data_IF_680485077791
#
_entry.id   IF_680485077791
#
_cell.length_a   1.000
_cell.length_b   1.000
_cell.length_c   1.000
_cell.angle_alpha   90.00
_cell.angle_beta   90.00
_cell.angle_gamma   90.00
#
_symmetry.space_group_name_H-M   'P 1'
#
loop_
_entity.id
_entity.type
_entity.pdbx_description
1 polymer ?
#
# COMPACT_ATOMS: atom_id res chain seq x y z
N UNK A 1 -22.02 -1.32 -13.55
CA UNK A 1 -22.13 -2.10 -12.19
C UNK A 1 -23.11 -3.05 -12.19
N UNK A 2 -22.65 -4.58 -12.93
CA UNK A 2 -23.40 -5.61 -13.15
C UNK A 2 -24.64 -5.92 -12.22
N UNK A 3 -25.82 -5.99 -12.85
CA UNK A 3 -27.25 -6.33 -12.42
C UNK A 3 -27.29 -7.22 -11.76
N UNK A 4 -26.67 -8.25 -12.03
CA UNK A 4 -26.72 -9.92 -11.20
C UNK A 4 -25.95 -9.63 -10.11
N UNK A 5 -24.96 -9.04 -9.99
CA UNK A 5 -24.16 -8.93 -8.90
C UNK A 5 -24.93 -7.92 -7.22
N UNK A 6 -25.81 -6.88 -8.35
CA UNK A 6 -26.44 -5.90 -7.00
C UNK A 6 -27.45 -7.04 -6.69
N UNK A 7 -28.29 -7.10 -7.63
CA UNK A 7 -29.34 -8.45 -7.51
C UNK A 7 -28.96 -9.44 -5.99
N UNK A 8 -28.00 -9.87 -6.52
CA UNK A 8 -27.78 -11.18 -5.39
C UNK A 8 -27.13 -10.60 -4.22
N UNK A 9 -26.88 -9.96 -4.16
CA UNK A 9 -26.01 -8.63 -2.49
C UNK A 9 -27.55 -8.26 -1.61
N UNK A 10 -28.63 -8.40 -2.65
CA UNK A 10 -29.99 -7.52 -1.27
C UNK A 10 -30.65 -9.02 -1.33
N UNK A 11 -29.57 -10.00 -1.88
CA UNK A 11 -31.05 -11.63 -1.86
C UNK A 11 -30.97 -11.51 -0.19
N UNK A 12 -32.24 -12.09 0.10
CA UNK A 12 -32.10 -12.93 1.90
C UNK A 12 -31.57 -14.15 2.11
N UNK A 13 -30.89 -14.35 2.51
CA UNK A 13 -30.22 -15.67 3.23
C UNK A 13 -31.05 -16.13 4.26
N UNK A 14 -30.91 -17.11 4.38
CA UNK A 14 -31.41 -18.11 5.35
C UNK A 14 -30.73 -17.86 6.84
N UNK A 15 -31.05 -18.01 8.14
CA UNK A 15 -30.26 -18.34 9.30
C UNK A 15 -29.02 -19.19 9.26
N UNK A 16 -29.04 -20.17 8.71
CA UNK A 16 -28.45 -21.68 8.57
C UNK A 16 -27.18 -20.75 7.99
N UNK A 17 -27.32 -20.75 6.84
CA UNK A 17 -26.56 -19.74 5.55
C UNK A 17 -25.97 -18.77 6.24
N UNK A 18 -26.24 -18.25 7.30
CA UNK A 18 -25.52 -16.88 7.62
C UNK A 18 -24.82 -17.38 8.84
N UNK A 19 -24.99 -18.22 9.54
CA UNK A 19 -23.87 -18.83 10.83
C UNK A 19 -23.14 -19.11 10.62
N UNK A 20 -23.43 -20.44 9.61
CA UNK A 20 -22.59 -21.57 8.88
C UNK A 20 -21.11 -20.52 8.40
N UNK A 21 -21.48 -19.77 7.31
CA UNK A 21 -20.75 -18.80 6.59
C UNK A 21 -19.93 -18.28 7.67
N UNK A 22 -20.30 -16.80 8.35
CA UNK A 22 -19.98 -16.13 9.23
C UNK A 22 -18.79 -17.10 10.15
N UNK A 23 -18.94 -18.49 10.67
CA UNK A 23 -17.97 -18.86 11.23
C UNK A 23 -17.43 -19.27 10.74
N UNK A 24 -17.23 -20.16 9.41
CA UNK A 24 -16.23 -20.26 8.55
C UNK A 24 -15.10 -19.25 7.91
N UNK A 25 -16.29 -18.11 7.54
CA UNK A 25 -15.51 -16.33 7.45
C UNK A 25 -14.47 -15.73 8.62
N UNK A 26 -14.69 -16.07 10.09
CA UNK A 26 -14.14 -16.25 10.98
C UNK A 26 -12.57 -16.86 10.81
N UNK A 27 -12.93 -18.29 10.78
CA UNK A 27 -11.61 -19.46 10.51
C UNK A 27 -10.53 -18.89 9.46
N UNK A 28 -11.21 -18.25 8.26
CA UNK A 28 -10.20 -18.08 7.30
C UNK A 28 -9.36 -16.72 7.25
N UNK A 29 -10.28 -15.50 7.95
CA UNK A 29 -9.83 -15.08 7.93
C UNK A 29 -8.77 -14.57 9.42
N UNK A 30 -9.30 -15.56 10.53
CA UNK A 30 -7.31 -15.83 11.03
C UNK A 30 -6.31 -16.73 10.80
N UNK A 31 -7.01 -17.59 10.11
CA UNK A 31 -6.10 -18.44 8.66
C UNK A 31 -4.98 -17.03 8.21
N UNK A 32 -5.77 -16.33 7.02
CA UNK A 32 -5.00 -15.41 6.70
C UNK A 32 -3.67 -14.35 7.39
N UNK A 33 -4.59 -13.88 8.43
CA UNK A 33 -3.92 -13.28 9.61
C UNK A 33 -2.53 -13.95 9.67
N UNK A 34 -2.51 -15.54 10.64
CA UNK A 34 -1.69 -16.95 10.28
C UNK A 34 -0.71 -16.43 9.33
N UNK A 35 -0.88 -16.91 8.14
CA UNK A 35 -0.23 -17.02 6.91
C UNK A 35 0.75 -15.66 6.68
N UNK A 36 0.03 -14.60 6.69
CA UNK A 36 0.52 -13.53 6.75
C UNK A 36 1.28 -13.18 7.56
N UNK A 37 1.43 -13.33 8.63
CA UNK A 37 2.65 -12.77 9.77
C UNK A 37 3.80 -13.61 9.34
N UNK A 38 3.50 -15.01 9.89
CA UNK A 38 4.59 -15.87 9.41
C UNK A 38 5.21 -15.74 8.02
N UNK A 39 5.07 -15.75 7.37
CA UNK A 39 5.62 -14.89 5.90
C UNK A 39 6.14 -13.94 5.71
N UNK A 40 5.56 -12.89 6.00
CA UNK A 40 6.35 -11.33 6.55
C UNK A 40 6.85 -11.07 7.50
N UNK A 41 6.79 -11.95 8.75
CA UNK A 41 7.76 -11.69 10.00
C UNK A 41 9.75 -12.23 9.56
N UNK A 42 9.60 -12.92 8.09
CA UNK A 42 10.76 -13.40 7.57
C UNK A 42 11.41 -12.14 7.02
N UNK A 43 10.39 -11.18 6.30
CA UNK A 43 10.86 -10.36 5.68
C UNK A 43 11.69 -9.05 6.53
N UNK A 44 12.69 -8.68 6.19
CA UNK A 44 13.65 -7.29 6.50
C UNK A 44 12.42 -6.33 6.33
N UNK A 45 13.14 -4.88 7.06
CA UNK A 45 12.45 -3.63 7.02
C UNK A 45 11.95 -3.65 4.98
N UNK A 46 10.78 -3.35 4.68
CA UNK A 46 10.36 -2.74 3.40
C UNK A 46 9.56 -1.57 3.46
N UNK A 47 9.75 -0.74 2.27
CA UNK A 47 8.68 0.41 1.84
C UNK A 47 7.66 -0.13 1.19
N UNK A 48 6.10 0.11 1.11
CA UNK A 48 5.44 0.14 0.46
C UNK A 48 5.12 0.82 -0.86
N UNK A 49 4.74 1.11 -1.64
CA UNK A 49 4.81 1.69 -2.80
C UNK A 49 3.30 1.47 -3.71
N UNK A 50 2.38 2.01 -3.66
CA UNK A 50 1.30 2.20 -3.83
C UNK A 50 1.13 3.09 -5.32
N UNK A 51 0.09 2.93 -6.26
CA UNK A 51 0.10 3.63 -6.96
C UNK A 51 -0.98 3.55 -8.12
N UNK A 52 -0.89 3.70 -9.40
CA UNK A 52 -2.25 3.21 -10.93
C UNK A 52 -1.77 1.64 -10.99
N UNK A 53 -2.85 0.65 -11.30
CA UNK A 53 -2.44 -0.46 -11.76
C UNK A 53 -2.93 -0.14 -13.44
N UNK A 54 -2.82 1.12 -14.00
CA UNK A 54 -3.59 1.64 -15.39
C UNK A 54 -2.25 2.28 -16.22
N UNK A 55 -1.40 2.70 -15.00
CA UNK A 55 -0.06 3.14 -16.10
C UNK A 55 1.06 2.19 -17.04
N UNK A 56 0.97 1.91 -18.01
CA UNK A 56 2.36 1.62 -18.85
C UNK A 56 3.44 1.82 -18.43
N UNK A 57 4.19 1.11 -19.10
CA UNK A 57 5.92 1.06 -18.64
C UNK A 57 6.38 2.27 -19.23
N UNK A 58 5.95 3.11 -20.58
CA UNK A 58 6.10 4.58 -20.84
C UNK A 58 5.85 5.40 -20.56
N UNK A 59 4.68 5.50 -19.22
CA UNK A 59 4.52 6.56 -18.34
C UNK A 59 5.68 7.34 -17.19
N UNK A 60 6.02 8.41 -17.66
CA UNK A 60 7.35 8.87 -16.36
C UNK A 60 7.14 8.40 -15.12
N UNK A 61 5.66 8.43 -14.79
CA UNK A 61 5.58 7.00 -13.45
C UNK A 61 6.10 6.40 -12.56
N UNK A 62 5.79 5.39 -13.89
CA UNK A 62 6.35 3.95 -14.07
C UNK A 62 7.60 3.74 -13.93
N UNK A 63 8.43 4.87 -14.69
CA UNK A 63 9.99 4.97 -14.73
C UNK A 63 10.28 5.18 -13.68
N UNK A 64 9.47 6.42 -12.83
CA UNK A 64 9.70 6.55 -11.59
C UNK A 64 10.00 6.17 -10.64
N UNK A 65 8.49 5.47 -10.52
CA UNK A 65 8.32 4.10 -9.55
C UNK A 65 9.50 2.90 -9.05
N UNK A 66 9.69 2.24 -10.80
CA UNK A 66 11.04 1.83 -10.89
C UNK A 66 12.55 1.77 -10.54
N UNK A 67 12.97 2.98 -10.36
CA UNK A 67 13.68 4.23 -10.08
C UNK A 67 14.17 4.36 -8.59
N UNK A 68 12.99 4.59 -8.13
CA UNK A 68 12.48 4.82 -6.54
C UNK A 68 12.36 3.42 -6.01
N UNK A 69 11.89 2.28 -6.62
CA UNK A 69 12.21 0.94 -5.93
C UNK A 69 13.47 0.68 -5.80
N UNK A 70 14.30 0.97 -7.15
CA UNK A 70 15.80 0.23 -7.27
C UNK A 70 16.73 0.82 -6.19
N UNK A 71 16.37 2.33 -6.08
CA UNK A 71 17.44 3.05 -4.92
C UNK A 71 17.12 2.58 -3.23
N UNK A 72 15.77 2.96 -3.03
CA UNK A 72 15.27 1.88 -1.96
C UNK A 72 15.62 0.42 -1.25
N UNK A 73 16.24 0.08 -2.65
CA UNK A 73 16.19 -1.39 -2.72
C UNK A 73 17.97 -1.58 -2.28
N UNK A 74 18.74 -0.57 -3.05
CA UNK A 74 20.16 -0.62 -2.79
C UNK A 74 20.71 -0.03 -1.39
N UNK A 75 19.89 0.71 -0.56
CA UNK A 75 19.93 1.22 0.93
C UNK A 75 19.22 0.20 1.92
N UNK A 76 18.92 -0.98 1.26
CA UNK A 76 18.73 -2.30 2.05
C UNK A 76 17.22 -2.65 2.22
N UNK A 77 16.38 -2.04 2.06
CA UNK A 77 14.90 -2.45 2.56
C UNK A 77 14.45 -2.77 1.24
N UNK A 78 13.71 -4.24 1.42
CA UNK A 78 12.51 -4.93 0.49
C UNK A 78 11.59 -3.89 -0.52
N UNK A 79 10.93 -3.87 -0.96
CA UNK A 79 9.84 -3.09 -1.54
C UNK A 79 8.59 -4.25 -1.41
N UNK A 80 7.49 -3.90 -0.69
CA UNK A 80 6.07 -4.29 -0.84
C UNK A 80 5.27 -3.49 -1.59
N UNK A 81 4.23 -4.01 -2.40
CA UNK A 81 3.21 -3.79 -3.51
C UNK A 81 2.29 -4.84 -3.22
N UNK A 82 0.93 -4.18 -4.20
CA UNK A 82 0.01 -4.77 -4.55
C UNK A 82 -0.06 -6.15 -5.62
N UNK A 83 1.20 -6.26 -6.20
CA UNK A 83 1.51 -7.11 -7.00
C UNK A 83 0.53 -7.19 -8.34
N UNK A 84 0.35 -6.27 -8.68
CA UNK A 84 -1.00 -6.30 -9.90
C UNK A 84 0.09 -5.61 -10.85
N UNK A 85 -0.65 -5.22 -12.10
CA UNK A 85 -0.01 -3.61 -13.38
C UNK A 85 0.29 -2.99 -12.85
N UNK A 86 1.19 -2.30 -13.47
CA UNK A 86 1.30 -0.79 -13.72
C UNK A 86 2.16 -0.14 -12.33
N UNK A 87 2.13 0.73 -11.70
CA UNK A 87 2.99 1.22 -10.09
C UNK A 87 3.59 0.13 -9.83
N UNK A 88 2.61 -1.23 -9.34
CA UNK A 88 2.88 -1.87 -8.53
C UNK A 88 3.71 -2.85 -9.54
N UNK A 89 3.92 -3.53 -10.77
CA UNK A 89 4.64 -3.94 -11.56
C UNK A 89 5.63 -3.43 -11.40
N UNK A 90 6.03 -1.92 -11.49
CA UNK A 90 7.33 -0.89 -11.81
C UNK A 90 8.03 -0.80 -10.52
N UNK A 91 7.52 -0.74 -9.17
CA UNK A 91 7.60 -1.24 -7.91
C UNK A 91 8.31 -2.17 -7.69
N UNK A 92 7.99 -3.36 -8.21
CA UNK A 92 8.38 -5.24 -7.89
C UNK A 92 9.48 -4.62 -9.00
N UNK A 93 9.66 -4.35 -10.04
CA UNK A 93 10.84 -4.44 -11.51
C UNK A 93 12.19 -3.62 -10.72
N UNK A 94 11.81 -2.57 -9.82
CA UNK A 94 12.98 -1.82 -9.45
C UNK A 94 13.89 -2.31 -8.33
N UNK A 95 13.01 -3.35 -6.87
CA UNK A 95 13.69 -4.16 -6.91
C UNK A 95 14.35 -5.42 -6.65
N UNK A 96 13.11 -6.00 -7.82
CA UNK A 96 14.21 -7.29 -8.04
C UNK A 96 15.17 -7.14 -9.74
N UNK A 97 15.30 -5.83 -10.15
CA UNK A 97 16.63 -5.41 -10.67
C UNK A 97 17.65 -5.56 -9.50
N UNK A 98 17.34 -4.84 -8.76
CA UNK A 98 18.61 -4.48 -7.68
C UNK A 98 18.89 -5.82 -6.84
N UNK A 99 18.09 -6.88 -7.27
CA UNK A 99 18.38 -8.18 -6.74
C UNK A 99 18.13 -8.43 -5.04
N UNK A 100 17.18 -7.65 -4.99
CA UNK A 100 16.27 -7.07 -3.38
C UNK A 100 15.41 -8.14 -3.06
N UNK A 101 14.37 -8.21 -2.07
CA UNK A 101 13.41 -8.87 -1.99
C UNK A 101 11.50 -8.18 -2.32
N UNK A 102 11.56 -8.32 -3.42
CA UNK A 102 10.32 -7.84 -4.11
C UNK A 102 8.69 -8.59 -3.72
N UNK A 103 8.07 -8.26 -2.85
CA UNK A 103 6.78 -8.52 -2.24
C UNK A 103 5.82 -8.23 -3.15
N UNK A 104 5.03 -9.10 -3.54
CA UNK A 104 3.45 -8.80 -3.93
C UNK A 104 2.23 -9.59 -2.90
N UNK A 105 1.52 -8.47 -2.40
CA UNK A 105 -0.02 -8.63 -1.70
C UNK A 105 -1.01 -8.66 -2.44
N UNK A 106 -1.43 -9.97 -3.44
CA UNK A 106 -2.25 -9.56 -4.17
C UNK A 106 -3.58 -9.80 -3.62
N UNK A 107 -4.58 -9.64 -4.31
CA UNK A 107 -5.95 -9.60 -3.53
C UNK A 107 -6.88 -9.95 -4.83
N UNK A 108 -7.67 -11.26 -4.35
CA UNK A 108 -8.99 -12.14 -5.23
C UNK A 108 -10.01 -10.87 -5.42
N UNK A 109 -9.97 -10.92 -6.79
CA UNK A 109 -10.94 -9.66 -7.36
C UNK A 109 -11.74 -10.78 -8.53
N UNK A 110 -12.96 -10.22 -8.78
CA UNK A 110 -13.80 -10.78 -9.66
C UNK A 110 -13.33 -10.90 -11.29
N UNK A 111 -11.96 -10.34 -11.22
CA UNK A 111 -11.26 -10.19 -12.87
C UNK A 111 -9.86 -10.27 -12.58
N UNK A 112 -9.46 -11.69 -13.48
CA UNK A 112 -8.30 -11.84 -12.98
C UNK A 112 -6.97 -11.40 -13.07
N UNK A 113 -6.26 -10.56 -11.50
CA UNK A 113 -5.04 -10.14 -11.85
C UNK A 113 -4.04 -11.35 -11.15
N UNK A 114 -3.12 -11.88 -12.34
CA UNK A 114 -2.42 -12.61 -11.93
C UNK A 114 -1.05 -11.35 -11.51
N UNK A 115 -0.54 -12.38 -10.85
CA UNK A 115 1.25 -11.43 -10.23
C UNK A 115 1.88 -11.25 -10.86
N UNK A 116 2.71 -10.01 -11.12
CA UNK A 116 3.77 -9.32 -12.36
C UNK A 116 5.08 -10.93 -11.85
N UNK A 117 5.68 -10.57 -12.96
CA UNK A 117 7.02 -11.58 -13.01
C UNK A 117 8.29 -10.98 -12.21
N UNK A 118 8.22 -9.50 -11.81
CA UNK A 118 9.25 -9.26 -10.64
C UNK A 118 9.11 -9.43 -9.61
N UNK A 119 7.91 -10.08 -8.92
CA UNK A 119 7.99 -10.89 -7.26
C UNK A 119 8.63 -12.19 -7.15
N UNK A 120 9.37 -11.85 -5.80
CA UNK A 120 10.22 -13.24 -5.71
C UNK A 120 9.23 -14.52 -5.41
N UNK A 121 9.14 -15.35 -6.26
CA UNK A 121 7.85 -16.83 -5.80
C UNK A 121 7.76 -17.01 -4.34
N UNK A 122 8.84 -16.56 -3.29
CA UNK A 122 8.38 -17.25 -1.98
C UNK A 122 7.68 -15.71 -1.15
N UNK A 123 8.00 -14.78 -1.97
CA UNK A 123 7.06 -13.56 -1.33
C UNK A 123 5.95 -12.98 -2.26
N UNK A 124 5.36 -13.86 -2.45
CA UNK A 124 3.95 -14.34 -3.30
C UNK A 124 2.67 -14.49 -2.14
N UNK A 125 1.93 -13.61 -1.92
CA UNK A 125 1.01 -13.77 -0.95
C UNK A 125 -0.67 -13.28 -2.10
N UNK A 126 -1.46 -14.31 -1.40
CA UNK A 126 -3.06 -13.72 -2.40
C UNK A 126 -3.74 -13.56 -0.80
N UNK A 127 -4.61 -12.87 -0.71
CA UNK A 127 -5.62 -12.42 0.14
C UNK A 127 -6.84 -12.42 -0.38
N UNK A 128 -8.23 -13.09 0.73
CA UNK A 128 -9.55 -13.07 -0.15
C UNK A 128 -10.24 -11.62 0.94
N UNK A 129 -9.87 -11.26 1.93
CA UNK A 129 -9.74 -10.19 3.25
C UNK A 129 -8.64 -8.57 2.48
N UNK A 130 -9.75 -7.62 2.32
CA UNK A 130 -9.00 -6.26 1.95
C UNK A 130 -8.39 -5.74 3.40
N UNK A 131 -9.20 -5.72 4.25
CA UNK A 131 -8.40 -5.38 5.70
C UNK A 131 -7.32 -6.28 6.66
N UNK A 132 -7.32 -7.55 5.98
CA UNK A 132 -6.24 -8.49 5.80
C UNK A 132 -4.89 -8.03 5.31
N UNK A 133 -5.25 -7.88 4.00
CA UNK A 133 -4.17 -7.14 3.32
C UNK A 133 -3.89 -6.26 3.80
N UNK A 134 -4.37 -5.21 4.24
CA UNK A 134 -4.47 -3.46 4.59
C UNK A 134 -2.97 -4.05 5.92
N UNK A 135 -3.44 -4.84 6.80
CA UNK A 135 -2.52 -4.77 8.13
C UNK A 135 -1.67 -5.15 7.90
N UNK A 136 -0.93 -6.17 6.80
CA UNK A 136 -0.11 -6.39 6.54
C UNK A 136 0.93 -5.65 5.57
N UNK A 137 0.83 -4.73 4.74
CA UNK A 137 1.24 -3.57 4.23
C UNK A 137 1.43 -2.11 4.99
N UNK A 138 0.71 -2.26 6.54
CA UNK A 138 0.71 -0.99 7.31
C UNK A 138 2.02 -1.77 8.12
N UNK A 139 2.14 -3.23 8.85
CA UNK A 139 2.82 -3.77 9.63
C UNK A 139 4.17 -3.91 9.32
N UNK A 140 4.40 -4.45 8.29
CA UNK A 140 5.49 -4.70 7.95
C UNK A 140 6.44 -3.77 6.95
N UNK A 141 5.57 -2.21 6.90
CA UNK A 141 6.21 -1.49 5.98
C UNK A 141 6.72 -0.15 7.27
N UNK A 142 8.00 0.30 6.79
CA UNK A 142 8.86 1.29 7.03
C UNK A 142 8.56 2.82 6.23
N UNK A 143 7.88 2.74 5.77
CA UNK A 143 7.59 4.10 4.93
C UNK A 143 6.74 3.89 3.68
N UNK A 144 5.65 4.84 3.36
CA UNK A 144 4.86 4.38 2.14
C UNK A 144 5.41 5.15 0.85
N UNK A 145 5.27 4.78 -0.31
CA UNK A 145 5.75 5.88 -1.24
C UNK A 145 4.47 5.78 -2.50
N UNK A 146 3.60 6.72 -2.39
CA UNK A 146 3.00 6.89 -3.04
C UNK A 146 2.92 7.74 -4.38
N UNK A 147 2.81 7.10 -5.26
CA UNK A 147 2.76 7.23 -6.61
C UNK A 147 1.74 7.85 -7.01
N UNK A 148 0.85 8.69 -8.25
CA UNK A 148 -0.33 8.58 -9.05
C UNK A 148 -1.17 7.57 -9.12
N UNK A 149 -2.31 7.80 -8.73
CA UNK A 149 -3.26 6.14 -8.50
C UNK A 149 -4.44 7.02 -8.02
N UNK A 150 -5.86 5.73 -8.26
CA UNK A 150 -6.95 5.79 -8.39
C UNK A 150 -7.43 5.63 -6.59
N UNK A 151 -8.48 5.40 -6.63
CA UNK A 151 -9.13 4.91 -5.11
C UNK A 151 -8.79 4.04 -4.64
N UNK A 152 -7.93 2.91 -4.79
CA UNK A 152 -7.39 2.53 -3.90
C UNK A 152 -6.16 2.63 -3.87
N UNK A 153 -5.54 4.00 -4.44
CA UNK A 153 -3.91 4.27 -3.87
C UNK A 153 -4.51 5.13 -2.60
N UNK A 154 -5.35 6.09 -3.22
CA UNK A 154 -6.25 7.13 -1.63
C UNK A 154 -6.56 5.75 -0.15
N UNK A 155 -7.59 5.46 -0.82
CA UNK A 155 -7.44 4.36 0.35
C UNK A 155 -6.80 4.11 0.97
N UNK A 156 -5.19 3.39 0.73
CA UNK A 156 -3.69 3.48 1.51
C UNK A 156 -3.37 4.52 2.04
N UNK A 157 -3.22 5.13 1.43
CA UNK A 157 -3.07 6.94 2.13
C UNK A 157 -3.56 7.18 2.93
N UNK A 158 -4.78 7.53 3.03
CA UNK A 158 -5.66 8.14 3.68
C UNK A 158 -5.72 7.14 5.09
N UNK A 159 -5.66 5.90 4.90
CA UNK A 159 -5.77 5.07 5.90
C UNK A 159 -4.36 4.76 6.72
N UNK A 160 -2.96 5.00 6.11
CA UNK A 160 -2.12 5.43 6.70
C UNK A 160 -2.40 6.91 7.69
N UNK A 161 -2.06 8.22 6.95
CA UNK A 161 -2.70 9.21 7.59
C UNK A 161 -3.26 9.21 8.77
N UNK A 162 -4.65 8.19 8.69
CA UNK A 162 -5.48 8.04 10.09
C UNK A 162 -4.81 7.31 10.93
N UNK A 163 -4.05 6.06 10.93
CA UNK A 163 -3.64 5.30 12.00
C UNK A 163 -2.31 6.27 12.00
N UNK A 164 -1.70 6.85 12.04
CA UNK A 164 -0.74 7.86 12.47
C UNK A 164 -0.82 8.99 12.99
N UNK A 165 -1.64 10.05 12.84
CA UNK A 165 -2.98 10.48 13.42
C UNK A 165 -3.17 10.69 14.64
N UNK A 166 -3.99 8.80 14.42
CA UNK A 166 -4.61 8.92 15.85
C UNK A 166 -3.76 7.89 16.91
N UNK A 167 -2.40 7.85 16.54
CA UNK A 167 -1.37 7.26 17.15
C UNK A 167 -1.98 6.04 17.64
N UNK A 168 -2.66 4.78 16.87
CA UNK A 168 -2.65 3.51 16.37
C UNK A 168 -1.16 2.96 15.85
N UNK A 169 -0.46 3.53 15.20
CA UNK A 169 0.74 3.11 14.86
C UNK A 169 2.11 4.17 14.95
N UNK A 170 3.08 3.94 15.07
CA UNK A 170 4.06 4.57 15.31
C UNK A 170 4.70 5.63 13.81
N UNK A 171 5.04 6.78 14.10
CA UNK A 171 5.12 7.93 12.93
C UNK A 171 6.04 7.17 11.96
N UNK A 172 6.02 6.99 10.38
CA UNK A 172 6.69 6.50 9.78
C UNK A 172 6.57 7.74 8.12
N UNK A 173 7.51 7.71 7.63
CA UNK A 173 7.56 8.03 6.31
C UNK A 173 6.45 8.20 4.77
N UNK A 174 5.53 8.87 4.93
CA UNK A 174 4.70 9.28 3.96
C UNK A 174 5.44 10.26 2.78
N UNK A 175 5.66 9.61 1.63
CA UNK A 175 5.75 10.19 0.72
C UNK A 175 5.31 10.34 -0.76
N UNK A 176 4.64 11.40 -0.93
CA UNK A 176 3.51 11.52 -2.35
C UNK A 176 4.30 11.93 -3.73
N UNK A 177 4.78 11.32 -4.39
CA UNK A 177 5.40 11.73 -5.76
C UNK A 177 4.86 12.24 -6.81
N UNK A 178 5.07 13.17 -7.70
CA UNK A 178 4.38 14.18 -8.87
C UNK A 178 3.45 15.24 -7.70
N UNK A 179 3.72 16.42 -7.61
CA UNK A 179 3.64 17.71 -7.12
C UNK A 179 2.33 17.85 -7.71
N UNK A 180 2.26 18.20 -9.26
CA UNK A 180 1.29 18.69 -10.22
C UNK A 180 0.12 17.14 -10.19
N UNK A 181 0.34 16.36 -9.74
CA UNK A 181 -0.54 15.46 -9.80
C UNK A 181 -1.59 15.46 -8.39
N UNK A 182 -0.69 16.14 -7.59
CA UNK A 182 -1.61 16.12 -5.97
C UNK A 182 -2.01 17.02 -5.26
N UNK A 183 -1.48 18.11 -5.87
CA UNK A 183 -1.94 19.29 -5.87
C UNK A 183 -3.56 19.81 -5.50
N UNK A 184 -4.43 19.28 -6.61
CA UNK A 184 -5.41 19.34 -6.06
C UNK A 184 -6.31 18.88 -5.17
N UNK A 185 -5.82 17.88 -4.63
CA UNK A 185 -6.00 17.27 -3.44
C UNK A 185 -5.53 17.73 -2.25
N UNK A 186 -4.51 18.09 -2.18
CA UNK A 186 -4.13 18.50 -1.11
C UNK A 186 -4.38 19.84 -0.46
N UNK A 187 -4.28 20.50 -1.99
CA UNK A 187 -5.41 22.30 -2.28
C UNK A 187 -6.22 21.84 -1.07
N UNK A 188 -7.86 20.93 -1.55
CA UNK A 188 -9.01 20.60 -0.78
C UNK A 188 -8.67 20.60 0.66
N UNK A 189 -7.15 19.47 0.82
CA UNK A 189 -7.31 19.61 2.48
C UNK A 189 -6.98 20.51 3.20
N UNK A 190 -6.43 21.28 2.77
CA UNK A 190 -6.02 22.57 3.21
C UNK A 190 -6.77 23.74 3.28
N UNK A 191 -7.77 23.98 2.05
CA UNK A 191 -8.44 25.05 2.31
C UNK A 191 -10.05 24.46 2.10
N UNK A 192 -10.03 23.45 2.85
CA UNK A 192 -11.44 22.57 2.70
C UNK A 192 -11.24 22.25 4.47
N UNK A 193 -10.41 20.65 4.46
CA UNK A 193 -10.90 19.84 5.82
C UNK A 193 -9.76 21.18 6.73
N UNK A 194 -8.59 21.86 6.95
CA UNK A 194 -8.57 22.47 7.75
C UNK A 194 -8.84 23.66 8.10
N UNK A 195 -9.22 24.17 7.03
CA UNK A 195 -10.52 25.54 7.15
C UNK A 195 -11.49 25.18 7.75
N UNK A 196 -12.69 24.15 7.84
CA UNK A 196 -13.74 23.80 8.57
C UNK A 196 -13.37 22.67 9.91
N UNK A 197 -12.02 22.95 10.05
CA UNK A 197 -11.79 22.25 11.54
C UNK A 197 -11.51 20.94 11.54
N UNK A 198 -11.89 20.14 10.66
CA UNK A 198 -12.13 18.51 10.31
C UNK A 198 -10.02 18.01 10.50
N UNK A 199 -9.38 19.02 10.30
CA UNK A 199 -8.26 18.01 10.91
C UNK A 199 -7.32 19.44 11.62
N UNK A 200 -6.00 19.25 12.12
CA UNK A 200 -4.93 19.87 12.22
C UNK A 200 -4.36 20.47 11.97
N UNK A 201 -3.40 21.82 12.16
CA UNK A 201 -2.41 22.28 11.20
C UNK A 201 -1.36 20.98 10.62
N UNK A 202 -0.99 20.32 12.18
CA UNK A 202 0.26 19.28 11.93
C UNK A 202 -0.12 18.32 11.27
N UNK A 203 -1.16 17.61 11.20
CA UNK A 203 -1.88 17.11 10.03
C UNK A 203 -1.02 16.67 8.95
N UNK A 204 -0.95 17.74 8.14
CA UNK A 204 -0.27 18.52 7.02
C UNK A 204 0.98 18.22 6.77
N UNK A 205 1.78 17.88 8.40
CA UNK A 205 3.31 17.19 8.10
C UNK A 205 3.28 15.58 8.53
N UNK A 206 2.30 15.01 8.36
CA UNK A 206 2.07 13.48 8.46
C UNK A 206 2.79 12.64 6.77
N UNK A 207 3.00 13.72 5.51
CA UNK A 207 2.99 13.64 4.62
C UNK A 207 4.63 14.34 4.00
N UNK A 208 5.52 13.80 3.26
CA UNK A 208 6.14 14.83 2.02
C UNK A 208 5.77 14.70 0.60
N UNK A 209 5.35 16.00 -0.19
CA UNK A 209 5.14 16.08 -1.92
C UNK A 209 6.56 15.94 -2.47
N UNK A 210 7.14 15.24 -3.00
CA UNK A 210 8.60 15.55 -3.98
C UNK A 210 8.19 15.06 -5.24
N UNK A 211 9.39 15.05 -6.06
CA UNK A 211 9.13 15.75 -7.65
C UNK A 211 10.18 14.53 -8.15
N UNK A 212 11.13 13.73 -7.71
CA UNK A 212 12.18 13.27 -8.11
C UNK A 212 12.72 11.82 -7.68
N UNK A 213 13.31 10.81 -7.80
CA UNK A 213 13.59 9.64 -6.81
C UNK A 213 14.77 9.52 -5.76
N UNK A 214 15.32 10.80 -5.95
CA UNK A 214 16.50 11.17 -5.36
C UNK A 214 15.84 11.67 -3.77
N UNK A 215 14.94 12.63 -3.90
CA UNK A 215 14.18 13.23 -2.94
C UNK A 215 13.04 12.59 -2.22
N UNK A 216 12.79 11.20 -3.13
CA UNK A 216 11.96 10.29 -2.13
C UNK A 216 12.81 9.57 -1.38
N UNK A 217 13.65 9.30 -1.86
CA UNK A 217 14.69 8.10 -1.39
C UNK A 217 15.28 8.90 -0.03
N UNK A 218 15.87 10.03 -0.45
CA UNK A 218 16.59 10.81 0.97
C UNK A 218 15.47 10.90 2.00
N UNK A 219 14.63 11.50 2.01
CA UNK A 219 13.28 11.46 2.61
C UNK A 219 13.02 10.29 3.75
N UNK A 220 13.02 8.95 3.02
CA UNK A 220 12.69 7.91 3.43
C UNK A 220 14.39 7.26 4.45
N UNK A 221 15.44 8.10 4.04
CA UNK A 221 16.72 7.44 4.41
C UNK A 221 17.25 8.61 6.07
N UNK A 222 16.78 9.81 5.33
CA UNK A 222 16.88 10.76 6.39
C UNK A 222 15.61 10.74 7.64
N UNK A 223 14.94 9.82 8.10
CA UNK A 223 14.14 9.22 9.10
C UNK A 223 14.91 8.15 9.79
N UNK A 224 15.16 7.21 9.15
CA UNK A 224 16.18 5.91 9.61
C UNK A 224 17.44 6.68 10.00
N UNK A 225 17.79 7.71 9.69
CA UNK A 225 19.17 7.80 10.31
C UNK A 225 18.98 8.84 11.45
N UNK A 226 17.76 8.85 12.27
CA UNK A 226 17.52 9.44 13.23
C UNK A 226 16.56 8.39 14.23
N UNK A 227 15.87 7.15 13.66
CA UNK A 227 14.50 6.60 14.26
C UNK A 227 15.32 5.13 14.29
N UNK A 228 15.40 4.13 14.96
CA UNK A 228 15.26 2.84 14.82
C UNK A 228 14.21 2.02 13.79
N UNK A 229 14.38 1.00 12.69
CA UNK A 229 13.59 0.47 12.23
C UNK A 229 12.75 -0.35 13.23
N UNK A 230 11.33 -0.24 13.25
CA UNK A 230 10.76 -1.60 14.04
C UNK A 230 9.44 -1.59 13.13
N UNK A 231 9.14 -2.52 13.01
CA UNK A 231 8.15 -3.63 12.54
C UNK A 231 6.58 -2.33 13.48
N UNK A 232 5.52 -2.08 12.83
CA UNK A 232 4.30 -1.20 13.15
C UNK A 232 3.48 -2.55 14.04
N UNK A 233 2.71 -2.04 15.04
CA UNK A 233 1.97 -2.22 15.93
C UNK A 233 3.11 -3.30 17.27
#
# INVERSE_FOLDING_TARGET
MNESILHNSFRQKTWDEIVTKDSWMVFKIMAEFVDGYERMAKIGPCVSIFGSARLKPESKYYQMAAEIAEKITKIGFGIITGGGPGIMEAGNKGAFNAQGKSIGLNIDLPFEQHFNPYINKMYSLNFDYFFVRKVMFVKYSQGFIVMPGGFGTLDELTEAITLIQTNKIGKFPIVLVGSEFWEGLLGWFKDTLLKEGMIATDDLELYRVVDTADEAVEHIKAFYEKYAVNVNF
#
